data_IF_849197264669
#
_entry.id   IF_849197264669
#
_cell.length_a   1.000
_cell.length_b   1.000
_cell.length_c   1.000
_cell.angle_alpha   90.00
_cell.angle_beta   90.00
_cell.angle_gamma   90.00
#
_symmetry.space_group_name_H-M   'P 1'
#
loop_
_entity.id
_entity.type
_entity.pdbx_description
1 polymer ?
#
# COMPACT_ATOMS: atom_id res chain seq x y z
N UNK A 1 -9.27 20.97 12.40
CA UNK A 1 -7.66 21.21 11.47
C UNK A 1 -7.33 19.61 12.21
N UNK A 2 -7.61 18.96 10.87
CA UNK A 2 -6.52 17.83 11.09
C UNK A 2 -5.15 17.54 11.42
N UNK A 3 -5.05 17.33 12.68
CA UNK A 3 -3.11 17.02 12.46
C UNK A 3 -2.94 15.92 11.87
N UNK A 4 -2.22 16.17 10.62
CA UNK A 4 -1.25 15.09 9.79
C UNK A 4 -0.09 14.92 10.20
N UNK A 5 0.30 13.45 10.77
CA UNK A 5 1.11 13.18 11.11
C UNK A 5 2.22 12.89 9.93
N UNK A 6 3.34 13.65 9.90
CA UNK A 6 4.24 13.37 8.56
C UNK A 6 4.56 12.10 8.51
N UNK A 7 4.41 11.94 6.68
CA UNK A 7 5.27 10.59 7.03
C UNK A 7 4.04 9.36 6.98
N UNK A 8 3.02 9.84 7.78
CA UNK A 8 2.05 8.73 7.51
C UNK A 8 1.18 8.55 6.12
N UNK A 9 0.85 6.80 5.54
CA UNK A 9 0.41 6.72 4.35
C UNK A 9 -0.88 6.07 4.64
N UNK A 10 -1.95 6.65 4.13
CA UNK A 10 -3.02 6.31 4.33
C UNK A 10 -3.42 5.18 3.76
N UNK A 11 -4.88 3.64 4.18
CA UNK A 11 -4.88 2.77 3.30
C UNK A 11 -5.31 3.06 2.15
N UNK A 12 -5.99 4.39 1.78
CA UNK A 12 -6.23 4.71 0.12
C UNK A 12 -5.36 4.93 -0.28
N UNK A 13 -4.26 5.74 0.18
CA UNK A 13 -2.94 5.77 -0.92
C UNK A 13 -2.18 4.34 -1.28
N UNK A 14 -2.25 3.51 -0.34
CA UNK A 14 -1.46 2.31 -0.48
C UNK A 14 -1.90 1.39 -1.40
N UNK A 15 -3.74 1.15 -1.46
CA UNK A 15 -4.79 0.93 -2.57
C UNK A 15 -4.52 1.55 -3.66
N UNK A 16 -4.28 2.43 -3.37
CA UNK A 16 -4.19 3.29 -5.33
C UNK A 16 -2.82 3.63 -5.92
N UNK A 17 -1.64 3.08 -5.17
CA UNK A 17 -0.34 2.52 -5.31
C UNK A 17 -0.24 1.20 -5.80
N UNK A 18 -0.66 0.19 -4.92
CA UNK A 18 -1.22 -0.91 -5.48
C UNK A 18 -2.25 -1.14 -6.66
N UNK A 19 -2.96 -0.43 -7.33
CA UNK A 19 -4.03 -0.33 -8.00
C UNK A 19 -3.30 0.08 -9.64
N UNK A 20 -2.10 1.00 -9.43
CA UNK A 20 -1.24 1.91 -10.36
C UNK A 20 0.30 1.02 -10.21
N UNK A 21 0.11 -0.28 -10.17
CA UNK A 21 1.50 -0.21 -9.76
C UNK A 21 2.52 -0.89 -11.09
N UNK A 22 2.22 -0.97 -11.85
CA UNK A 22 2.59 -0.85 -13.03
C UNK A 22 3.28 0.54 -13.58
N UNK A 23 2.39 1.74 -13.12
CA UNK A 23 2.65 3.10 -13.50
C UNK A 23 3.62 3.27 -12.74
N UNK A 24 3.54 2.99 -11.10
CA UNK A 24 4.81 3.40 -10.44
C UNK A 24 6.11 2.70 -11.06
N UNK A 25 6.32 1.51 -11.78
CA UNK A 25 7.40 1.04 -11.76
C UNK A 25 7.86 0.88 -12.77
N UNK A 26 7.23 2.15 -14.39
CA UNK A 26 7.61 2.18 -15.00
C UNK A 26 8.32 4.06 -15.00
N UNK A 27 8.37 4.51 -13.69
CA UNK A 27 8.76 5.46 -13.27
C UNK A 27 8.00 6.86 -14.02
N UNK A 28 6.70 6.41 -14.55
CA UNK A 28 6.35 7.59 -15.97
C UNK A 28 5.57 8.60 -15.86
N UNK A 29 4.85 8.85 -14.46
CA UNK A 29 4.45 10.02 -14.04
C UNK A 29 4.08 9.83 -12.35
N UNK A 30 4.58 10.81 -11.71
CA UNK A 30 3.75 11.40 -10.57
C UNK A 30 2.70 10.87 -10.43
N UNK A 31 2.26 9.71 -10.05
CA UNK A 31 1.00 9.51 -9.46
C UNK A 31 0.26 10.39 -8.25
N UNK A 32 -0.60 11.10 -9.02
CA UNK A 32 -1.08 12.16 -8.37
C UNK A 32 -1.00 11.98 -6.66
N UNK A 33 -0.34 13.01 -5.78
CA UNK A 33 -0.07 13.32 -4.14
C UNK A 33 -1.32 12.79 -3.74
N UNK A 34 -1.71 11.63 -3.12
CA UNK A 34 -2.67 10.88 -2.53
C UNK A 34 -2.62 11.91 -1.12
N UNK A 35 -2.67 13.32 -1.42
CA UNK A 35 -3.32 14.04 -0.41
C UNK A 35 -2.20 13.26 0.97
N UNK A 36 -0.83 13.87 1.05
CA UNK A 36 -0.45 13.11 2.33
C UNK A 36 1.03 13.20 2.31
N UNK A 37 2.05 13.04 1.49
CA UNK A 37 3.49 12.89 0.46
C UNK A 37 3.90 14.17 0.52
N UNK A 38 4.54 15.02 1.75
CA UNK A 38 4.74 15.88 1.44
C UNK A 38 5.60 16.78 0.18
N UNK A 39 5.11 17.68 -0.47
CA UNK A 39 5.82 18.41 -1.96
C UNK A 39 7.25 19.03 -1.33
N UNK A 40 8.21 17.91 -0.77
CA UNK A 40 9.60 18.17 -0.20
C UNK A 40 9.98 18.79 -1.36
N UNK A 41 11.11 19.23 -1.39
CA UNK A 41 12.28 19.75 -2.92
C UNK A 41 12.61 18.08 -3.29
N UNK A 42 12.88 18.69 -4.72
CA UNK A 42 13.53 17.81 -5.62
C UNK A 42 14.87 17.15 -4.82
N UNK A 43 14.97 15.72 -4.55
CA UNK A 43 16.06 15.77 -4.18
C UNK A 43 16.82 15.20 -5.34
N UNK A 44 18.03 15.33 -5.44
CA UNK A 44 19.33 16.19 -6.11
C UNK A 44 19.81 14.97 -6.94
N UNK A 45 19.53 13.77 -6.73
CA UNK A 45 20.00 12.33 -7.04
C UNK A 45 18.86 11.61 -7.72
N UNK A 46 18.36 12.51 -8.53
CA UNK A 46 17.33 11.89 -9.59
C UNK A 46 15.88 11.25 -9.27
N UNK A 47 16.24 10.99 -7.73
CA UNK A 47 15.19 9.28 -7.01
C UNK A 47 13.66 10.24 -7.52
N UNK A 48 12.84 9.62 -8.22
CA UNK A 48 11.92 10.31 -7.93
C UNK A 48 10.96 10.14 -6.50
N UNK A 49 9.85 10.49 -5.87
CA UNK A 49 8.72 9.95 -5.15
C UNK A 49 7.66 8.88 -5.36
N UNK A 50 7.88 8.83 -6.93
CA UNK A 50 7.05 7.65 -7.62
C UNK A 50 8.40 6.23 -7.44
N UNK A 51 10.04 6.42 -7.53
CA UNK A 51 10.27 5.22 -7.28
C UNK A 51 11.08 5.33 -5.85
N UNK A 52 10.77 5.73 -4.68
CA UNK A 52 10.41 5.47 -3.26
C UNK A 52 9.22 4.74 -2.83
N UNK A 53 7.94 5.33 -3.47
CA UNK A 53 6.99 4.63 -3.07
C UNK A 53 6.94 3.04 -3.62
N UNK A 54 7.47 2.88 -4.64
CA UNK A 54 7.85 1.62 -5.13
C UNK A 54 8.56 0.86 -4.72
N UNK A 55 9.73 1.33 -3.89
CA UNK A 55 10.51 0.67 -3.26
C UNK A 55 9.82 0.02 -1.81
N UNK A 56 9.31 1.01 -1.40
CA UNK A 56 8.89 1.10 -0.44
C UNK A 56 7.75 0.11 -0.44
N UNK A 57 6.96 -0.17 -1.63
CA UNK A 57 5.43 -1.36 -1.83
C UNK A 57 6.45 -2.02 -2.19
N UNK A 58 7.29 -2.37 -2.59
CA UNK A 58 8.01 -3.62 -2.92
C UNK A 58 8.89 -4.52 -2.03
N UNK A 59 9.16 -4.01 -0.61
CA UNK A 59 9.57 -4.15 0.64
C UNK A 59 8.53 -4.75 1.18
N UNK A 60 7.00 -3.92 1.24
CA UNK A 60 6.16 -4.49 2.14
C UNK A 60 5.63 -5.55 1.63
N UNK A 61 5.27 -5.59 0.38
CA UNK A 61 5.05 -7.06 -0.67
C UNK A 61 5.83 -8.16 -0.09
N UNK A 62 6.71 -7.78 0.12
CA UNK A 62 7.93 -9.20 0.26
C UNK A 62 7.62 -9.67 1.62
N UNK A 63 7.43 -8.59 2.61
CA UNK A 63 7.11 -9.50 4.08
C UNK A 63 5.91 -9.22 4.25
N UNK A 64 4.95 -9.90 3.51
CA UNK A 64 3.69 -10.29 3.29
C UNK A 64 3.66 -11.93 3.68
N UNK A 65 2.58 -12.70 4.10
CA UNK A 65 2.85 -13.94 4.56
C UNK A 65 2.24 -14.92 2.96
N UNK A 66 2.89 -15.56 2.73
CA UNK A 66 3.11 -16.34 1.66
C UNK A 66 1.82 -16.57 0.75
N UNK A 67 0.98 -17.08 0.99
CA UNK A 67 -0.78 -16.82 0.49
C UNK A 67 -0.93 -15.82 0.49
N UNK A 68 -0.57 -14.61 1.07
CA UNK A 68 -1.30 -13.03 1.11
C UNK A 68 -0.39 -12.66 0.08
N UNK A 69 0.90 -13.10 0.21
CA UNK A 69 1.96 -12.67 -0.98
C UNK A 69 1.47 -12.71 -2.63
N UNK A 70 1.49 -13.98 -2.16
CA UNK A 70 0.89 -14.78 -3.96
C UNK A 70 -0.67 -14.42 -4.26
N UNK A 71 -1.26 -13.65 -3.41
CA UNK A 71 -3.17 -13.17 -3.49
C UNK A 71 -2.73 -11.56 -4.19
N UNK A 72 -1.76 -11.09 -3.50
CA UNK A 72 -1.46 -9.66 -3.93
C UNK A 72 -0.54 -9.25 -4.96
N UNK A 73 0.40 -10.14 -5.25
CA UNK A 73 1.47 -10.17 -6.29
C UNK A 73 0.31 -10.47 -7.33
N UNK A 74 0.20 -11.32 -7.54
CA UNK A 74 -1.26 -12.05 -8.63
C UNK A 74 -1.90 -11.20 -8.81
N UNK A 75 -2.91 -9.90 -8.25
CA UNK A 75 -3.96 -8.71 -8.28
C UNK A 75 -3.29 -8.05 -8.62
N UNK A 76 -1.99 -7.33 -8.20
CA UNK A 76 -1.50 -6.39 -8.45
C UNK A 76 -0.16 -5.78 -9.14
N UNK A 77 0.62 -6.77 -9.15
CA UNK A 77 1.90 -7.13 -9.80
C UNK A 77 1.62 -7.85 -11.19
N UNK A 78 1.12 -8.51 -11.09
CA UNK A 78 1.32 -9.63 -12.20
C UNK A 78 -0.14 -9.39 -13.41
N UNK A 79 -1.04 -8.94 -12.31
CA UNK A 79 -2.67 -8.42 -12.95
C UNK A 79 -3.52 -9.62 -13.73
N UNK A 80 -3.09 -10.70 -12.66
CA UNK A 80 -4.09 -11.91 -13.32
C UNK A 80 -5.60 -12.17 -13.33
N UNK A 81 -5.95 -13.06 -13.91
CA UNK A 81 -7.96 -13.02 -14.15
C UNK A 81 -7.99 -13.35 -12.59
N UNK A 82 -8.63 -12.95 -11.78
CA UNK A 82 -9.27 -13.63 -10.25
C UNK A 82 -9.66 -15.20 -10.45
N UNK A 83 -10.12 -15.66 -11.13
CA UNK A 83 -10.97 -17.05 -11.27
C UNK A 83 -9.31 -17.75 -11.19
N UNK A 84 -8.84 -17.71 -12.05
CA UNK A 84 -7.48 -17.90 -12.60
C UNK A 84 -6.71 -18.04 -11.31
N UNK A 85 -6.48 -17.27 -10.79
CA UNK A 85 -5.73 -17.18 -9.20
C UNK A 85 -6.02 -18.15 -8.50
N UNK A 86 -7.26 -18.15 -8.40
CA UNK A 86 -8.35 -18.61 -7.02
C UNK A 86 -8.60 -20.80 -7.52
N UNK A 87 -8.56 -20.75 -8.80
CA UNK A 87 -8.21 -21.76 -9.35
C UNK A 87 -6.53 -22.28 -9.24
N UNK A 88 -5.89 -21.97 -9.28
CA UNK A 88 -4.46 -21.95 -9.36
C UNK A 88 -3.50 -22.48 -8.07
N UNK A 89 -4.12 -21.33 -7.14
CA UNK A 89 -3.92 -21.66 -5.58
C UNK A 89 -4.78 -22.53 -4.53
N UNK A 90 -5.95 -23.01 -5.72
CA UNK A 90 -7.20 -23.68 -4.93
C UNK A 90 -7.58 -23.59 -3.65
N UNK A 91 -8.21 -22.02 -3.84
CA UNK A 91 -8.58 -21.28 -2.73
C UNK A 91 -10.28 -21.04 -2.72
N UNK A 92 -11.07 -20.90 -2.13
CA UNK A 92 -12.33 -20.42 -1.87
C UNK A 92 -12.70 -18.97 -2.82
N UNK A 93 -13.17 -18.06 -2.90
CA UNK A 93 -13.35 -16.73 -3.07
C UNK A 93 -13.45 -15.57 -1.78
N UNK A 94 -14.05 -16.44 -0.67
CA UNK A 94 -13.93 -16.02 0.63
C UNK A 94 -12.99 -16.06 1.08
N UNK A 95 -11.86 -16.95 1.03
CA UNK A 95 -10.74 -16.76 1.50
C UNK A 95 -9.59 -15.69 0.70
N UNK A 96 -9.38 -15.59 -1.19
CA UNK A 96 -9.12 -14.82 -1.98
C UNK A 96 -9.63 -13.33 -1.05
N UNK A 97 -10.85 -13.44 -1.10
CA UNK A 97 -11.21 -11.86 -0.56
C UNK A 97 -10.86 -11.52 0.73
N UNK A 98 -10.79 -11.94 1.63
CA UNK A 98 -9.82 -12.19 2.72
C UNK A 98 -8.54 -11.90 2.82
N UNK A 99 -7.79 -12.76 2.25
CA UNK A 99 -6.18 -12.45 2.52
C UNK A 99 -6.26 -11.14 1.28
N UNK A 100 -7.21 -10.70 -0.03
CA UNK A 100 -6.69 -9.10 -0.63
C UNK A 100 -6.96 -8.59 0.66
N UNK A 101 -7.89 -7.91 1.56
CA UNK A 101 -8.30 -7.12 2.55
C UNK A 101 -6.97 -7.01 3.69
N UNK A 102 -6.39 -8.59 4.01
CA UNK A 102 -5.30 -8.70 4.87
C UNK A 102 -3.85 -7.77 4.24
N UNK A 103 -3.87 -7.76 3.02
CA UNK A 103 -2.82 -7.56 2.17
C UNK A 103 -2.67 -6.21 2.32
N UNK A 104 -3.56 -5.59 2.01
CA UNK A 104 -3.66 -3.94 2.47
C UNK A 104 -3.59 -3.65 3.86
N UNK A 105 -3.87 -4.22 4.71
CA UNK A 105 -3.77 -3.71 5.92
C UNK A 105 -2.41 -4.00 6.76
N UNK A 106 -2.18 -5.11 6.16
CA UNK A 106 -0.58 -5.89 6.69
C UNK A 106 0.33 -4.82 5.93
N UNK A 107 0.53 -4.35 4.63
CA UNK A 107 1.28 -3.48 4.21
C UNK A 107 1.40 -2.41 4.91
N UNK A 108 -0.23 -1.64 5.08
CA UNK A 108 -0.32 -0.14 6.27
C UNK A 108 0.52 -0.20 7.36
N UNK A 109 0.23 -1.86 8.34
CA UNK A 109 1.20 -1.63 9.15
C UNK A 109 2.84 -2.07 9.06
N UNK A 110 2.86 -2.06 7.76
CA UNK A 110 4.41 -2.12 7.67
C UNK A 110 4.90 -0.94 7.81
N UNK A 111 3.91 -0.32 6.52
CA UNK A 111 4.33 1.24 6.05
C UNK A 111 4.48 2.49 7.49
N UNK A 112 3.37 1.97 8.13
CA UNK A 112 3.69 3.23 8.73
C UNK A 112 4.03 3.00 10.21
N UNK A 113 4.53 1.61 10.56
CA UNK A 113 4.90 0.74 11.53
C UNK A 113 4.30 1.34 13.13
N UNK A 114 4.88 2.34 14.15
CA UNK A 114 3.95 2.64 15.30
C UNK A 114 3.31 3.78 14.94
N UNK A 115 3.31 4.26 13.77
CA UNK A 115 2.13 6.12 13.99
C UNK A 115 1.07 5.16 13.51
N UNK A 116 0.34 3.81 13.09
CA UNK A 116 -0.72 3.33 13.12
C UNK A 116 -1.23 3.61 14.90
N UNK A 117 -0.28 3.55 15.55
CA UNK A 117 -1.14 3.36 17.03
C UNK A 117 -0.92 4.77 17.28
N UNK A 118 -0.55 5.14 17.35
CA UNK A 118 -0.25 6.85 17.51
C UNK A 118 -1.25 7.51 16.97
N UNK A 119 -1.77 6.97 15.26
CA UNK A 119 -2.84 7.38 14.96
C UNK A 119 -4.71 7.51 15.61
N UNK A 120 -4.04 6.01 15.85
CA UNK A 120 -5.50 5.52 16.82
C UNK A 120 -5.55 6.15 17.72
N UNK A 121 -4.62 6.38 18.90
CA UNK A 121 -4.40 7.38 20.34
C UNK A 121 -5.00 8.81 19.93
N UNK A 122 -4.56 9.26 18.63
CA UNK A 122 -4.88 10.86 18.64
C UNK A 122 -6.29 10.63 18.09
N UNK A 123 -7.00 9.82 17.41
CA UNK A 123 -8.15 9.89 17.33
C UNK A 123 -9.22 9.62 18.16
N UNK A 124 -9.08 8.70 19.23
CA UNK A 124 -9.65 8.63 20.63
C UNK A 124 -9.42 10.08 21.52
N UNK A 125 -8.26 10.38 21.27
CA UNK A 125 -8.10 11.62 22.35
C UNK A 125 -8.61 12.30 21.73
N UNK A 126 -8.94 12.85 20.33
CA UNK A 126 -9.60 14.29 19.74
C UNK A 126 -10.87 13.83 19.97
N UNK A 127 -11.84 12.76 19.90
CA UNK A 127 -13.17 12.89 20.31
C UNK A 127 -13.75 12.29 19.08
N UNK A 128 -12.74 12.06 17.92
CA UNK A 128 -13.53 11.42 16.52
C UNK A 128 -14.19 9.75 16.70
N UNK A 129 -15.15 9.86 17.36
CA UNK A 129 -15.61 8.59 17.00
C UNK A 129 -16.80 8.48 16.08
#
# INVERSE_FOLDING_TARGET
MGQRIEGFITKKAILHWLENYSSLRAGDRPVEEVIGSGGGPKSPDGITNSTLNQIMLDQAIENLPPLTRAICKARWVYQFPRRKTMKTLMISEGVYNQHRRAAVDLIYRDLNGEMVNYSELLDKISGKT
#
